data_IF_470576207541
#
_entry.id   IF_470576207541
#
_cell.length_a   1.000
_cell.length_b   1.000
_cell.length_c   1.000
_cell.angle_alpha   90.00
_cell.angle_beta   90.00
_cell.angle_gamma   90.00
#
_symmetry.space_group_name_H-M   'P 1'
#
loop_
_entity.id
_entity.type
_entity.pdbx_description
1 polymer ?
#
# COMPACT_ATOMS: atom_id res chain seq x y z
N UNK A 1 -16.46 -6.97 19.01
CA UNK A 1 -15.93 -6.35 17.84
C UNK A 1 -16.24 -4.37 18.35
N UNK A 2 -17.75 -4.09 18.31
CA UNK A 2 -17.96 -2.61 18.82
C UNK A 2 -16.70 -2.27 20.14
N UNK A 3 -16.74 -2.76 20.91
CA UNK A 3 -15.93 -2.60 22.11
C UNK A 3 -14.58 -2.63 21.37
N UNK A 4 -13.86 -3.27 20.80
CA UNK A 4 -12.88 -3.18 20.29
C UNK A 4 -12.44 -2.01 19.51
N UNK A 5 -13.24 -1.56 18.61
CA UNK A 5 -13.48 -0.46 18.23
C UNK A 5 -13.58 0.57 18.69
N UNK A 6 -14.02 0.81 19.91
CA UNK A 6 -14.28 1.91 20.62
C UNK A 6 -12.46 1.57 21.23
N UNK A 7 -12.06 0.82 21.86
CA UNK A 7 -11.09 0.66 22.28
C UNK A 7 -10.01 1.58 21.03
N UNK A 8 -9.59 1.15 20.20
CA UNK A 8 -8.55 1.71 19.28
C UNK A 8 -8.87 2.76 18.72
N UNK A 9 -10.42 3.71 18.77
CA UNK A 9 -10.49 4.79 18.35
C UNK A 9 -10.80 5.93 19.83
N UNK A 10 -10.97 5.68 21.06
CA UNK A 10 -11.16 6.34 22.23
C UNK A 10 -10.19 7.24 22.27
N UNK A 11 -9.03 7.77 22.17
CA UNK A 11 -8.23 8.18 21.99
C UNK A 11 -8.68 9.67 21.09
N UNK A 12 -9.26 9.27 19.81
CA UNK A 12 -9.77 9.73 18.74
C UNK A 12 -11.17 10.43 18.18
N UNK A 13 -12.17 9.84 18.92
CA UNK A 13 -13.59 10.07 18.88
C UNK A 13 -13.55 11.32 19.85
N UNK A 14 -14.71 12.17 19.52
CA UNK A 14 -14.69 13.14 20.51
C UNK A 14 -15.95 13.05 21.72
N UNK A 15 -15.91 13.57 22.81
CA UNK A 15 -16.77 13.54 23.66
C UNK A 15 -18.49 13.45 23.24
N UNK A 16 -19.44 12.07 23.27
CA UNK A 16 -20.42 12.03 22.38
C UNK A 16 -20.26 11.18 21.81
N UNK A 17 -19.58 11.17 20.47
CA UNK A 17 -19.66 10.44 18.99
C UNK A 17 -20.24 9.43 20.00
N UNK A 18 -19.05 8.84 20.59
CA UNK A 18 -19.82 6.76 20.83
C UNK A 18 -21.19 6.44 21.10
N UNK A 19 -21.80 7.74 21.82
CA UNK A 19 -23.13 7.64 22.34
C UNK A 19 -24.31 7.40 21.55
N UNK A 20 -23.94 8.77 20.88
CA UNK A 20 -24.71 9.01 18.90
C UNK A 20 -24.54 7.78 18.31
N UNK A 21 -23.23 7.42 18.17
CA UNK A 21 -22.82 6.47 16.97
C UNK A 21 -24.11 5.06 17.94
N UNK A 22 -23.79 5.13 18.81
CA UNK A 22 -24.23 3.85 19.27
C UNK A 22 -26.23 3.64 18.96
N UNK A 23 -26.79 4.90 19.29
CA UNK A 23 -27.86 5.30 18.61
C UNK A 23 -28.70 5.00 17.37
N UNK A 24 -27.45 5.32 16.69
CA UNK A 24 -27.29 5.47 15.22
C UNK A 24 -27.28 3.75 14.98
N UNK A 25 -26.64 2.82 14.97
CA UNK A 25 -26.27 1.51 15.01
C UNK A 25 -27.79 0.71 15.88
N UNK A 26 -28.06 1.13 16.77
CA UNK A 26 -29.67 0.64 17.72
C UNK A 26 -30.83 0.81 16.25
N UNK A 27 -30.91 2.06 16.03
CA UNK A 27 -31.71 2.12 15.20
C UNK A 27 -31.48 1.37 13.41
N UNK A 28 -30.30 1.50 13.12
CA UNK A 28 -30.00 0.69 12.38
C UNK A 28 -30.23 -0.79 12.00
N UNK A 29 -30.63 -1.40 13.27
CA UNK A 29 -30.49 -2.52 13.78
C UNK A 29 -31.74 -2.80 13.79
N UNK A 30 -32.62 -2.25 14.42
CA UNK A 30 -33.87 -2.06 14.73
C UNK A 30 -35.33 -2.08 13.27
N UNK A 31 -34.67 -1.15 12.54
CA UNK A 31 -35.58 -0.86 11.38
C UNK A 31 -35.20 -1.62 10.36
N UNK A 32 -34.27 -2.44 10.31
CA UNK A 32 -33.66 -4.15 9.88
C UNK A 32 -33.57 -4.63 8.94
N UNK A 33 -33.66 -3.88 7.97
CA UNK A 33 -34.16 -4.43 6.48
C UNK A 33 -32.61 -4.04 5.38
N UNK A 34 -31.71 -3.82 6.22
CA UNK A 34 -30.24 -3.06 5.66
C UNK A 34 -29.42 -5.38 5.04
N UNK A 35 -29.68 -4.76 2.80
CA UNK A 35 -29.54 -5.87 2.60
C UNK A 35 -28.28 -6.81 2.63
N UNK A 36 -28.12 -7.73 2.47
CA UNK A 36 -26.39 -8.84 2.64
C UNK A 36 -26.28 -8.76 1.39
N UNK A 37 -24.45 -8.55 0.92
CA UNK A 37 -24.29 -8.90 -0.16
C UNK A 37 -24.01 -10.29 -0.68
N UNK A 38 -23.83 -10.38 -2.18
CA UNK A 38 -23.81 -11.58 -2.48
C UNK A 38 -23.07 -12.84 -1.73
N UNK A 39 -22.35 -12.16 -1.04
CA UNK A 39 -21.84 -13.39 0.08
C UNK A 39 -22.21 -13.52 1.49
N UNK A 40 -23.29 -12.90 1.74
CA UNK A 40 -24.57 -13.10 2.58
C UNK A 40 -23.82 -11.82 4.05
N UNK A 41 -23.11 -11.23 3.84
CA UNK A 41 -22.56 -10.39 4.62
C UNK A 41 -23.18 -9.24 5.41
N UNK A 42 -24.04 -9.16 6.64
CA UNK A 42 -24.28 -8.24 7.63
C UNK A 42 -23.59 -7.12 7.43
N UNK A 43 -23.94 -5.89 6.93
CA UNK A 43 -23.44 -4.70 6.38
C UNK A 43 -22.40 -4.26 7.61
N UNK A 44 -23.36 -3.97 8.53
CA UNK A 44 -22.64 -3.31 10.07
C UNK A 44 -22.21 -3.90 10.43
N UNK A 45 -21.25 -5.38 10.82
CA UNK A 45 -20.38 -6.15 10.55
C UNK A 45 -19.60 -6.18 9.92
N UNK A 46 -19.51 -5.83 8.90
CA UNK A 46 -18.61 -6.06 8.05
C UNK A 46 -17.64 -4.37 8.19
N UNK A 47 -19.13 -3.35 7.94
CA UNK A 47 -18.50 -1.51 8.74
C UNK A 47 -17.03 -2.12 9.65
N UNK A 48 -18.09 -2.46 10.39
CA UNK A 48 -17.26 -2.63 11.98
C UNK A 48 -15.70 -3.53 11.92
N UNK A 49 -15.93 -4.23 10.78
CA UNK A 49 -14.33 -5.36 10.37
C UNK A 49 -13.30 -4.04 9.64
N UNK A 50 -14.17 -3.26 8.76
CA UNK A 50 -13.68 -2.45 7.77
C UNK A 50 -13.04 -1.23 8.92
N UNK A 51 -13.59 -0.44 9.30
CA UNK A 51 -13.36 0.49 10.26
C UNK A 51 -12.20 -0.14 11.50
N UNK A 52 -12.42 -1.06 11.76
CA UNK A 52 -11.18 -2.01 12.71
C UNK A 52 -9.52 -1.66 12.03
N UNK A 53 -9.71 -2.34 10.74
CA UNK A 53 -8.72 -1.95 9.75
C UNK A 53 -8.37 -1.26 9.46
N UNK A 54 -9.08 0.02 9.16
CA UNK A 54 -8.69 1.41 9.10
C UNK A 54 -7.96 1.92 10.20
N UNK A 55 -8.70 1.90 11.45
CA UNK A 55 -7.91 2.31 12.76
C UNK A 55 -6.82 1.76 13.10
N UNK A 56 -6.95 0.17 13.36
CA UNK A 56 -5.37 -0.35 13.66
C UNK A 56 -4.47 -0.43 12.34
N UNK A 57 -4.80 -0.85 11.90
CA UNK A 57 -3.53 -1.13 10.37
C UNK A 57 -3.23 0.17 9.48
N UNK A 58 -4.06 1.35 9.19
CA UNK A 58 -4.07 1.94 8.68
C UNK A 58 -3.62 3.11 8.96
N UNK A 59 -3.95 3.01 10.50
CA UNK A 59 -3.99 4.41 11.24
C UNK A 59 -4.64 5.58 11.18
N UNK A 60 -5.85 5.69 10.40
CA UNK A 60 -7.16 6.65 10.18
C UNK A 60 -7.94 7.16 11.74
N UNK A 61 -8.44 8.53 11.58
CA UNK A 61 -9.04 8.67 12.75
C UNK A 61 -10.42 9.06 12.73
N UNK A 62 -10.59 9.67 13.21
CA UNK A 62 -12.54 10.12 14.05
C UNK A 62 -13.03 10.04 12.63
N UNK A 63 -12.57 10.72 11.43
CA UNK A 63 -13.59 11.55 10.51
C UNK A 63 -14.15 9.87 9.30
N UNK A 64 -12.62 8.99 9.64
CA UNK A 64 -13.40 7.41 8.66
C UNK A 64 -13.98 6.44 9.39
N UNK A 65 -13.45 6.61 10.27
CA UNK A 65 -14.48 5.74 11.54
C UNK A 65 -15.89 5.84 11.45
N UNK A 66 -16.24 6.90 11.64
CA UNK A 66 -17.51 7.78 11.81
C UNK A 66 -18.01 7.42 10.24
N UNK A 67 -17.58 7.73 9.38
CA UNK A 67 -17.78 7.87 7.94
C UNK A 67 -18.43 5.94 7.69
N UNK A 68 -17.29 5.31 8.16
CA UNK A 68 -17.76 3.67 7.67
C UNK A 68 -18.59 3.25 8.21
N UNK A 69 -19.10 3.74 9.56
CA UNK A 69 -20.32 3.47 10.81
C UNK A 69 -21.46 3.96 10.05
N UNK A 70 -21.28 4.99 9.50
CA UNK A 70 -22.94 5.69 9.24
C UNK A 70 -23.60 5.50 7.79
N UNK A 71 -22.53 5.18 6.93
CA UNK A 71 -22.79 5.56 5.43
C UNK A 71 -24.12 4.53 5.32
N UNK A 72 -23.90 3.16 5.79
CA UNK A 72 -24.84 2.21 5.26
C UNK A 72 -26.59 2.89 6.05
N UNK A 73 -26.51 3.88 6.83
CA UNK A 73 -27.70 4.72 7.30
C UNK A 73 -28.20 5.48 6.77
N UNK A 74 -27.19 6.20 5.99
CA UNK A 74 -27.47 7.21 5.08
C UNK A 74 -27.68 6.59 3.34
N UNK A 75 -27.05 5.69 2.89
CA UNK A 75 -27.64 5.12 1.40
C UNK A 75 -28.86 4.20 1.60
N UNK A 76 -29.28 3.69 3.07
CA UNK A 76 -31.11 3.01 3.33
C UNK A 76 -32.08 4.23 4.08
N UNK A 77 -31.50 5.80 3.69
CA UNK A 77 -32.51 7.02 4.45
C UNK A 77 -32.79 6.65 5.65
N UNK A 78 -31.96 5.53 6.69
CA UNK A 78 -32.54 6.00 8.23
C UNK A 78 -31.78 7.65 8.45
N UNK A 79 -31.21 8.34 7.97
CA UNK A 79 -30.85 9.76 8.45
C UNK A 79 -30.28 9.63 6.90
N UNK A 80 -30.28 11.34 6.98
CA UNK A 80 -29.58 12.55 5.67
C UNK A 80 -28.63 12.34 5.96
N UNK A 81 -27.63 12.92 4.66
CA UNK A 81 -26.25 13.26 5.05
C UNK A 81 -26.00 14.68 5.58
N UNK A 82 -27.36 15.64 5.38
CA UNK A 82 -27.68 16.77 5.98
C UNK A 82 -27.05 16.81 7.57
N UNK A 83 -28.41 15.93 8.15
CA UNK A 83 -28.36 15.80 9.35
C UNK A 83 -26.70 14.94 10.21
N UNK A 84 -26.45 14.15 9.32
CA UNK A 84 -24.65 13.76 9.61
C UNK A 84 -23.82 14.74 9.64
N UNK A 85 -23.80 15.79 8.46
CA UNK A 85 -22.51 16.84 8.32
C UNK A 85 -23.12 17.78 9.72
N UNK A 86 -24.21 18.19 10.12
CA UNK A 86 -24.88 18.89 11.39
C UNK A 86 -24.13 18.01 12.29
N UNK A 87 -24.32 17.16 12.70
CA UNK A 87 -24.37 16.45 14.12
C UNK A 87 -22.51 16.13 14.20
N UNK A 88 -21.86 15.59 13.26
CA UNK A 88 -20.27 15.18 12.75
C UNK A 88 -19.54 16.18 12.11
N UNK A 89 -19.93 17.10 11.20
CA UNK A 89 -18.75 17.96 10.50
C UNK A 89 -19.15 17.51 9.03
N UNK A 90 -18.44 18.42 8.17
CA UNK A 90 -18.55 18.01 6.69
C UNK A 90 -17.48 16.82 6.05
N UNK A 91 -16.56 17.38 7.02
CA UNK A 91 -14.93 15.92 6.98
C UNK A 91 -16.09 14.57 6.91
N UNK A 92 -17.07 14.57 7.98
CA UNK A 92 -17.32 12.95 8.06
C UNK A 92 -18.25 12.88 6.83
N UNK A 93 -19.12 13.68 6.38
CA UNK A 93 -20.21 14.31 5.16
C UNK A 93 -19.54 13.72 4.39
N UNK A 94 -18.09 14.47 3.75
CA UNK A 94 -17.49 14.09 2.80
C UNK A 94 -17.47 12.87 2.36
N UNK A 95 -16.81 12.20 3.10
CA UNK A 95 -16.38 10.78 3.68
C UNK A 95 -17.77 9.65 2.96
N UNK A 96 -18.76 9.95 3.41
CA UNK A 96 -20.20 9.19 3.47
C UNK A 96 -20.29 9.59 1.95
N UNK A 97 -20.41 10.49 1.67
CA UNK A 97 -20.98 11.11 0.11
C UNK A 97 -19.83 10.13 -0.97
N UNK A 98 -18.68 9.76 -0.78
CA UNK A 98 -17.84 9.02 -1.55
C UNK A 98 -17.69 7.48 -1.26
N UNK A 99 -17.86 7.38 -0.03
CA UNK A 99 -18.32 5.71 0.12
C UNK A 99 -19.92 5.42 -0.39
N UNK A 100 -20.71 6.09 0.01
CA UNK A 100 -22.14 5.52 -1.01
C UNK A 100 -22.00 5.31 -2.50
N UNK A 101 -21.48 6.53 -3.11
CA UNK A 101 -21.52 6.43 -4.57
C UNK A 101 -20.58 5.16 -5.11
N UNK A 102 -19.71 4.91 -4.29
CA UNK A 102 -18.96 3.55 -4.15
C UNK A 102 -19.32 2.59 -4.12
N UNK A 103 -20.55 2.51 -3.16
CA UNK A 103 -21.52 1.21 -2.91
C UNK A 103 -22.27 1.13 -3.97
N UNK A 104 -22.76 2.09 -4.57
CA UNK A 104 -24.00 2.33 -5.73
C UNK A 104 -23.12 1.29 -6.98
N UNK A 105 -21.91 1.86 -6.83
CA UNK A 105 -21.38 1.29 -8.14
C UNK A 105 -21.30 -0.76 -8.11
N UNK A 106 -21.46 -1.32 -6.72
CA UNK A 106 -21.00 -2.34 -6.13
C UNK A 106 -22.31 -3.10 -6.08
N UNK A 107 -23.30 -2.17 -5.89
CA UNK A 107 -25.00 -2.83 -6.02
C UNK A 107 -25.30 -3.61 -6.68
N UNK A 108 -25.13 -4.24 -8.14
CA UNK A 108 -25.46 -4.99 -9.45
C UNK A 108 -23.83 -5.92 -9.49
N UNK A 109 -23.21 -5.72 -8.79
CA UNK A 109 -21.43 -6.76 -9.37
C UNK A 109 -20.67 -7.12 -8.56
N UNK A 110 -20.24 -7.76 -7.85
CA UNK A 110 -19.24 -7.78 -6.96
C UNK A 110 -18.02 -7.30 -6.97
N UNK A 111 -17.50 -6.62 -8.30
CA UNK A 111 -16.80 -5.92 -8.92
C UNK A 111 -17.12 -5.26 -9.75
N UNK A 112 -16.52 -3.82 -9.63
CA UNK A 112 -16.41 -2.47 -10.71
C UNK A 112 -16.26 -2.91 -12.10
N UNK A 113 -17.38 -2.83 -13.28
CA UNK A 113 -17.93 -2.98 -14.40
C UNK A 113 -17.17 -1.69 -15.19
N UNK A 114 -16.16 -2.21 -16.34
CA UNK A 114 -15.69 -0.36 -17.01
C UNK A 114 -16.33 0.29 -17.09
N UNK A 115 -17.65 0.67 -17.20
CA UNK A 115 -18.72 1.46 -17.58
C UNK A 115 -18.42 2.01 -16.24
N UNK A 116 -18.70 1.66 -15.06
CA UNK A 116 -18.19 2.53 -14.18
C UNK A 116 -16.97 2.78 -13.34
N UNK A 117 -15.97 3.16 -14.18
CA UNK A 117 -14.48 2.55 -13.76
C UNK A 117 -14.07 4.47 -13.70
N UNK A 118 -15.03 5.06 -14.45
CA UNK A 118 -14.86 6.62 -14.54
C UNK A 118 -15.06 7.10 -13.25
N UNK A 119 -16.57 6.71 -12.49
CA UNK A 119 -17.31 7.31 -11.41
C UNK A 119 -16.42 6.79 -10.04
N UNK A 120 -15.74 5.50 -10.50
CA UNK A 120 -14.79 5.36 -9.43
C UNK A 120 -13.56 6.33 -8.94
N UNK A 121 -12.91 6.50 -10.25
CA UNK A 121 -11.61 7.51 -10.35
C UNK A 121 -12.44 8.76 -9.68
N UNK A 122 -13.51 9.48 -9.85
CA UNK A 122 -14.17 10.67 -9.76
C UNK A 122 -14.37 10.59 -8.07
N UNK A 123 -14.84 9.28 -7.62
CA UNK A 123 -14.92 9.39 -5.99
C UNK A 123 -13.40 9.71 -5.18
N UNK A 124 -12.56 8.83 -5.78
CA UNK A 124 -10.92 8.55 -5.41
C UNK A 124 -10.28 10.40 -5.36
N UNK A 125 -10.88 10.92 -6.24
CA UNK A 125 -10.30 12.56 -6.50
C UNK A 125 -11.42 13.38 -6.22
N UNK A 126 -12.24 13.12 -5.35
CA UNK A 126 -12.86 14.10 -4.63
C UNK A 126 -12.50 13.99 -3.09
N UNK A 127 -12.15 12.59 -2.36
CA UNK A 127 -11.62 12.60 -1.13
C UNK A 127 -10.70 11.65 -1.18
N UNK A 128 -9.35 11.46 -0.84
CA UNK A 128 -7.91 10.21 -0.75
C UNK A 128 -8.40 9.46 0.11
N UNK A 129 -9.10 9.78 1.30
CA UNK A 129 -8.98 8.92 2.28
C UNK A 129 -10.32 8.13 2.21
N UNK A 130 -11.18 7.94 0.78
CA UNK A 130 -12.15 6.96 0.38
C UNK A 130 -11.17 6.31 0.00
N UNK A 131 -10.55 6.35 -0.85
CA UNK A 131 -9.28 5.07 -1.59
C UNK A 131 -9.16 3.99 -0.37
N UNK A 132 -8.48 4.69 0.80
CA UNK A 132 -7.72 4.26 1.89
C UNK A 132 -9.01 2.92 2.62
N UNK A 133 -9.86 3.52 2.47
CA UNK A 133 -11.27 2.79 2.98
C UNK A 133 -11.59 1.58 2.31
N UNK A 134 -12.22 2.17 0.92
CA UNK A 134 -11.94 0.98 -0.08
C UNK A 134 -10.97 -0.54 0.15
N UNK A 135 -9.88 0.49 -0.10
CA UNK A 135 -8.70 -0.93 -0.23
C UNK A 135 -9.05 -1.93 1.77
N UNK A 136 -9.09 -1.21 2.44
CA UNK A 136 -9.23 -1.84 3.83
C UNK A 136 -10.68 -2.55 3.73
N UNK A 137 -11.42 -2.04 3.46
CA UNK A 137 -12.97 -3.41 2.51
C UNK A 137 -12.74 -4.33 1.69
N UNK A 138 -11.77 -4.12 0.69
CA UNK A 138 -11.93 -4.98 -0.34
C UNK A 138 -11.00 -6.31 1.01
N UNK A 139 -9.85 -5.64 1.60
CA UNK A 139 -9.15 -6.73 2.35
C UNK A 139 -10.14 -7.45 3.30
N UNK A 140 -10.97 -6.55 4.06
CA UNK A 140 -12.32 -7.36 4.71
C UNK A 140 -13.16 -7.97 4.02
N UNK A 141 -13.09 -8.17 3.24
CA UNK A 141 -14.04 -8.80 1.97
C UNK A 141 -13.09 -9.82 1.05
N UNK A 142 -11.62 -10.31 1.16
CA UNK A 142 -11.09 -10.97 0.77
C UNK A 142 -10.92 -12.25 1.94
N UNK A 143 -10.62 -11.48 3.09
CA UNK A 143 -10.72 -12.43 4.48
C UNK A 143 -11.87 -13.41 4.79
N UNK A 144 -12.98 -12.56 4.36
CA UNK A 144 -14.48 -13.25 4.69
C UNK A 144 -14.45 -14.82 4.09
N UNK A 145 -14.61 -14.13 2.62
CA UNK A 145 -15.01 -15.33 1.47
C UNK A 145 -14.50 -16.45 1.17
N UNK A 146 -13.55 -16.64 2.44
CA UNK A 146 -12.82 -18.19 2.11
C UNK A 146 -14.06 -19.57 1.93
N UNK A 147 -14.72 -19.38 2.85
CA UNK A 147 -15.91 -20.79 2.67
C UNK A 147 -16.70 -20.20 1.79
N UNK A 148 -17.00 -19.02 1.65
CA UNK A 148 -18.32 -19.06 0.19
C UNK A 148 -18.83 -19.61 -0.91
N UNK A 149 -19.68 -20.87 -0.89
CA UNK A 149 -20.28 -21.43 -1.78
C UNK A 149 -20.30 -20.38 -2.99
N UNK A 150 -20.15 -19.14 -3.02
CA UNK A 150 -20.12 -18.68 -4.38
C UNK A 150 -18.60 -18.36 -4.88
N UNK A 151 -18.24 -19.60 -5.29
CA UNK A 151 -16.86 -19.84 -6.01
C UNK A 151 -16.68 -18.84 -7.28
N UNK A 152 -17.47 -18.55 -7.95
CA UNK A 152 -17.41 -17.77 -9.39
C UNK A 152 -16.93 -16.26 -8.69
N UNK A 153 -17.86 -15.54 -7.53
CA UNK A 153 -17.85 -14.20 -7.52
C UNK A 153 -16.58 -14.07 -6.62
N UNK A 154 -15.81 -15.11 -5.95
CA UNK A 154 -14.76 -15.14 -5.33
C UNK A 154 -13.25 -14.84 -6.21
N UNK A 155 -14.08 -15.12 -7.14
CA UNK A 155 -12.56 -15.46 -8.55
C UNK A 155 -12.75 -14.24 -9.08
N UNK A 156 -13.59 -13.88 -9.23
CA UNK A 156 -13.96 -12.51 -9.58
C UNK A 156 -13.48 -11.44 -8.93
N UNK A 157 -14.06 -11.32 -7.33
CA UNK A 157 -13.38 -10.42 -6.74
C UNK A 157 -11.68 -10.38 -6.38
N UNK A 158 -11.51 -11.93 -6.55
CA UNK A 158 -9.88 -11.97 -6.37
C UNK A 158 -8.94 -11.40 -7.40
N UNK A 159 -9.61 -11.81 -8.73
CA UNK A 159 -9.09 -10.55 -9.77
C UNK A 159 -8.68 -9.37 -10.07
N UNK A 160 -9.77 -8.90 -9.50
CA UNK A 160 -9.90 -7.33 -9.29
C UNK A 160 -9.32 -6.71 -8.32
N UNK A 161 -9.09 -7.62 -6.90
CA UNK A 161 -7.95 -7.15 -5.80
C UNK A 161 -6.56 -7.43 -6.34
N UNK A 162 -6.48 -8.58 -7.21
CA UNK A 162 -4.90 -8.53 -7.91
C UNK A 162 -4.63 -7.26 -8.83
N UNK A 163 -5.19 -6.88 -9.42
CA UNK A 163 -5.46 -5.40 -10.70
C UNK A 163 -5.56 -4.51 -10.25
N UNK A 164 -6.56 -4.58 -9.67
CA UNK A 164 -6.74 -2.69 -8.97
C UNK A 164 -6.18 -2.33 -7.73
N UNK A 165 -6.78 -3.13 -6.58
CA UNK A 165 -6.80 -2.44 -5.15
C UNK A 165 -5.38 -3.02 -4.83
N UNK A 166 -4.62 -4.55 -5.47
CA UNK A 166 -3.07 -4.22 -4.44
C UNK A 166 -2.10 -3.54 -5.28
N UNK A 167 -2.71 -3.04 -6.66
CA UNK A 167 -1.24 -1.65 -7.02
C UNK A 167 -1.80 -0.77 -6.90
N UNK A 168 -3.31 -0.38 -6.43
CA UNK A 168 -3.91 0.61 -5.42
C UNK A 168 -2.87 1.00 -4.04
N UNK A 169 -2.73 -0.15 -3.23
CA UNK A 169 -2.44 -0.27 -1.97
C UNK A 169 -0.77 -0.10 -2.17
N UNK A 170 -0.15 -0.48 -3.20
CA UNK A 170 1.50 -0.52 -3.29
C UNK A 170 1.64 0.96 -3.83
N UNK A 171 0.50 2.05 -4.57
CA UNK A 171 0.82 3.43 -4.55
C UNK A 171 0.94 4.32 -3.57
N UNK A 172 -0.02 3.99 -2.95
CA UNK A 172 -0.36 4.77 -1.40
C UNK A 172 0.63 4.48 -0.45
N UNK A 173 1.41 3.18 -0.48
CA UNK A 173 2.51 2.74 0.42
C UNK A 173 1.98 1.84 1.60
N UNK A 174 0.83 1.39 1.43
CA UNK A 174 0.16 -0.04 1.86
C UNK A 174 0.91 -1.20 1.76
N UNK A 175 2.25 -1.37 1.98
CA UNK A 175 2.85 -2.51 1.83
C UNK A 175 1.83 -3.87 2.14
N UNK A 176 1.48 -3.73 3.38
CA UNK A 176 0.80 -4.46 4.16
C UNK A 176 0.03 -5.38 4.06
N UNK A 177 -1.00 -4.88 3.33
CA UNK A 177 -2.24 -4.54 2.70
C UNK A 177 -2.01 -5.19 1.21
N UNK A 178 -1.06 -4.82 0.66
CA UNK A 178 -0.72 -5.28 -0.64
C UNK A 178 -0.39 -6.47 -0.75
N UNK A 179 0.28 -6.43 0.03
CA UNK A 179 0.88 -8.05 0.16
C UNK A 179 -0.15 -9.20 0.48
N UNK A 180 -1.08 -8.78 1.34
CA UNK A 180 -2.08 -9.65 2.02
C UNK A 180 -3.45 -9.73 1.02
N UNK A 181 -3.46 -8.51 -0.25
CA UNK A 181 -4.49 -8.94 -1.02
C UNK A 181 -3.79 -9.54 -2.23
N UNK A 182 -2.53 -9.52 -2.46
CA UNK A 182 -1.86 -10.47 -3.43
C UNK A 182 -1.94 -12.09 -2.84
N UNK A 183 -1.41 -12.42 -1.68
CA UNK A 183 -1.34 -13.97 -1.14
C UNK A 183 -3.01 -14.03 -1.28
N UNK A 184 -4.00 -13.21 -0.71
CA UNK A 184 -5.38 -13.87 -0.81
C UNK A 184 -5.85 -14.28 -2.06
N UNK A 185 -5.76 -12.93 -3.17
CA UNK A 185 -6.19 -13.47 -4.65
C UNK A 185 -4.99 -14.50 -5.17
N UNK A 186 -4.20 -14.89 -5.00
CA UNK A 186 -3.66 -16.16 -5.23
C UNK A 186 -4.16 -17.42 -4.86
N UNK A 187 -4.34 -17.59 -3.59
CA UNK A 187 -4.96 -18.48 -2.36
C UNK A 187 -6.50 -18.80 -3.30
N UNK A 188 -7.10 -17.99 -3.99
CA UNK A 188 -7.99 -18.26 -4.49
C UNK A 188 -8.17 -18.70 -6.13
N UNK A 189 -7.34 -18.28 -7.02
CA UNK A 189 -7.19 -18.33 -8.23
C UNK A 189 -6.20 -19.55 -8.51
N UNK A 190 -4.92 -19.31 -7.36
CA UNK A 190 -4.35 -20.47 -7.71
C UNK A 190 -3.69 -21.45 -6.73
N UNK A 191 -4.55 -22.07 -6.61
CA UNK A 191 -5.20 -22.72 -4.62
C UNK A 191 -3.76 -23.74 -4.71
N UNK A 192 -3.56 -24.53 -5.24
CA UNK A 192 -2.21 -25.26 -5.27
C UNK A 192 -1.08 -24.92 -5.20
N UNK A 193 -0.90 -23.47 -5.98
CA UNK A 193 0.70 -23.31 -6.01
C UNK A 193 0.51 -22.53 -4.22
N UNK A 194 -0.37 -21.68 -4.11
CA UNK A 194 -0.38 -21.30 -2.97
C UNK A 194 0.03 -21.98 -1.83
N UNK A 195 -0.95 -23.35 -1.48
CA UNK A 195 -0.23 -23.87 -0.85
C UNK A 195 0.81 -24.93 -1.12
N UNK A 196 1.29 -25.22 -1.95
CA UNK A 196 2.52 -25.42 -2.30
C UNK A 196 3.50 -24.82 -1.76
N UNK A 197 3.99 -23.59 -1.94
CA UNK A 197 4.70 -22.49 -1.33
C UNK A 197 4.74 -22.33 -0.07
N UNK A 198 3.54 -22.21 0.81
CA UNK A 198 2.93 -22.16 2.20
C UNK A 198 3.39 -23.33 2.93
N UNK A 199 3.20 -24.52 2.40
CA UNK A 199 3.61 -26.01 3.28
C UNK A 199 5.37 -25.67 2.84
N UNK A 200 6.21 -25.68 1.84
CA UNK A 200 7.25 -25.86 1.70
C UNK A 200 8.03 -24.50 2.94
N UNK A 201 7.40 -23.24 2.68
CA UNK A 201 7.47 -22.43 3.89
C UNK A 201 7.06 -22.54 5.63
N UNK A 202 6.54 -23.51 5.54
CA UNK A 202 5.89 -24.40 7.04
C UNK A 202 7.65 -25.20 7.31
N UNK A 203 7.81 -26.07 6.38
CA UNK A 203 8.73 -27.25 6.49
C UNK A 203 9.70 -26.50 6.53
N UNK A 204 10.37 -25.33 5.97
CA UNK A 204 11.60 -25.01 6.32
C UNK A 204 11.75 -23.65 7.50
N UNK A 205 10.30 -23.58 8.23
CA UNK A 205 10.75 -22.90 9.22
C UNK A 205 11.96 -22.87 9.99
N UNK A 206 11.48 -23.60 10.74
CA UNK A 206 12.98 -24.29 11.51
C UNK A 206 14.30 -23.88 11.35
N UNK A 207 14.80 -24.14 9.83
CA UNK A 207 16.15 -23.78 9.35
C UNK A 207 16.30 -22.54 9.22
N UNK A 208 15.41 -22.30 8.89
CA UNK A 208 15.25 -20.22 8.06
C UNK A 208 15.31 -19.96 9.42
N UNK A 209 14.67 -19.74 10.56
CA UNK A 209 14.81 -19.02 11.72
C UNK A 209 15.88 -19.16 12.13
N UNK A 210 16.81 -20.27 12.81
CA UNK A 210 18.12 -20.58 13.12
C UNK A 210 19.09 -19.54 12.12
N UNK A 211 18.91 -19.90 10.76
CA UNK A 211 19.92 -19.30 10.03
C UNK A 211 19.77 -17.83 10.23
N UNK A 212 18.48 -16.89 10.47
CA UNK A 212 18.28 -15.70 10.58
C UNK A 212 18.92 -15.40 11.99
N UNK A 213 18.57 -15.75 12.81
CA UNK A 213 19.36 -16.16 14.34
C UNK A 213 20.97 -15.58 14.10
N UNK A 214 21.64 -16.71 13.62
CA UNK A 214 22.85 -16.95 13.13
C UNK A 214 23.75 -15.51 12.89
N UNK A 215 22.57 -14.81 11.19
CA UNK A 215 23.18 -13.60 10.83
C UNK A 215 22.63 -12.60 11.28
N UNK A 216 21.96 -12.85 12.46
CA UNK A 216 21.67 -11.53 13.24
C UNK A 216 22.32 -11.01 14.54
N UNK A 217 22.64 -12.26 15.16
CA UNK A 217 23.35 -12.40 16.57
C UNK A 217 25.35 -11.20 16.32
N UNK A 218 25.97 -11.70 15.08
CA UNK A 218 27.41 -10.84 15.06
C UNK A 218 26.83 -8.95 14.85
N UNK A 219 25.80 -8.64 13.66
CA UNK A 219 25.52 -7.29 13.55
C UNK A 219 25.32 -6.69 14.75
N UNK A 220 24.55 -7.72 15.99
CA UNK A 220 23.72 -6.86 17.11
C UNK A 220 24.71 -6.52 17.81
N UNK A 221 25.93 -7.18 18.19
CA UNK A 221 26.80 -7.16 19.15
C UNK A 221 27.43 -5.69 18.51
N UNK A 222 27.60 -5.83 17.11
CA UNK A 222 28.38 -4.40 16.52
C UNK A 222 27.73 -3.30 16.66
N UNK A 223 26.64 -3.27 16.34
CA UNK A 223 25.66 -2.30 16.52
C UNK A 223 25.40 -1.93 18.25
N UNK A 224 25.30 -2.72 19.05
CA UNK A 224 25.60 -2.51 20.20
C UNK A 224 26.76 -1.62 20.97
N UNK A 225 27.64 -2.29 20.07
CA UNK A 225 29.53 -1.72 20.19
C UNK A 225 29.55 -0.09 19.81
N UNK A 226 28.64 0.00 19.00
CA UNK A 226 28.67 1.24 18.55
C UNK A 226 27.73 2.20 19.25
N UNK A 227 27.06 1.87 20.21
CA UNK A 227 25.95 2.94 21.07
C UNK A 227 24.50 3.00 20.27
N UNK A 228 24.29 2.11 19.29
CA UNK A 228 22.91 2.62 18.50
C UNK A 228 22.03 2.15 19.52
N UNK A 229 21.08 2.46 19.68
CA UNK A 229 19.44 1.57 19.47
C UNK A 229 18.75 1.73 18.45
N UNK A 230 18.23 0.23 18.76
CA UNK A 230 17.58 -0.61 17.47
C UNK A 230 17.13 -1.65 18.02
N UNK A 231 16.55 -2.23 17.20
CA UNK A 231 15.89 -4.05 17.13
C UNK A 231 15.94 -4.38 15.67
N UNK A 232 15.85 -5.59 15.97
CA UNK A 232 16.18 -6.43 14.65
C UNK A 232 14.97 -7.40 14.44
N UNK A 233 14.85 -7.58 13.22
CA UNK A 233 13.50 -8.49 12.97
C UNK A 233 13.50 -9.30 11.71
N UNK A 234 13.76 -11.17 11.51
CA UNK A 234 13.51 -11.36 10.46
C UNK A 234 12.07 -11.30 9.55
N UNK A 235 11.98 -10.69 8.11
CA UNK A 235 10.48 -10.79 7.32
C UNK A 235 10.74 -11.76 6.20
N UNK A 236 9.59 -12.72 6.29
CA UNK A 236 9.04 -13.85 5.55
C UNK A 236 8.80 -13.05 4.26
N UNK A 237 9.19 -12.95 3.10
CA UNK A 237 8.53 -12.56 2.14
C UNK A 237 7.03 -13.53 1.88
N UNK A 238 6.26 -12.74 1.00
CA UNK A 238 5.09 -12.75 0.62
C UNK A 238 5.09 -14.14 -0.02
N UNK A 239 3.89 -15.13 -0.16
CA UNK A 239 3.66 -16.20 -1.15
C UNK A 239 3.52 -15.81 -2.28
N UNK A 240 2.89 -14.79 -3.04
CA UNK A 240 2.98 -14.17 -4.19
C UNK A 240 3.94 -13.61 -4.58
N UNK A 241 4.83 -13.11 -3.62
CA UNK A 241 6.30 -12.43 -4.14
C UNK A 241 6.91 -13.48 -4.33
N UNK A 242 6.95 -14.59 -3.45
CA UNK A 242 7.90 -16.08 -3.39
C UNK A 242 7.65 -16.50 -5.21
N UNK A 243 5.66 -16.62 -5.74
CA UNK A 243 5.62 -17.43 -6.48
C UNK A 243 6.26 -16.47 -8.22
N UNK A 244 5.96 -14.86 -8.17
CA UNK A 244 6.71 -14.39 -9.29
C UNK A 244 8.14 -14.73 -9.32
N UNK A 245 8.85 -14.46 -8.35
CA UNK A 245 10.40 -15.25 -8.05
C UNK A 245 10.69 -16.71 -8.86
N UNK A 246 9.58 -17.42 -8.84
CA UNK A 246 9.94 -18.81 -9.23
C UNK A 246 9.34 -18.64 -10.21
N UNK A 247 8.42 -18.02 -10.74
CA UNK A 247 8.19 -17.66 -13.29
C UNK A 247 9.76 -16.70 -12.81
N UNK A 248 9.95 -15.81 -12.84
CA UNK A 248 10.49 -15.06 -13.31
C UNK A 248 11.96 -15.75 -13.86
N UNK A 249 12.38 -16.58 -12.74
CA UNK A 249 13.80 -17.20 -12.55
C UNK A 249 13.63 -18.37 -13.31
N UNK A 250 12.30 -18.78 -13.46
CA UNK A 250 12.33 -20.19 -14.13
C UNK A 250 12.41 -21.46 -13.17
N UNK A 251 12.29 -21.30 -12.00
CA UNK A 251 12.85 -22.32 -10.87
C UNK A 251 12.32 -22.81 -9.75
N UNK A 252 11.90 -23.68 -9.02
CA UNK A 252 11.40 -24.52 -8.09
C UNK A 252 11.50 -23.62 -7.00
N UNK A 253 10.78 -23.83 -5.69
CA UNK A 253 10.93 -23.05 -4.60
C UNK A 253 12.19 -23.28 -3.70
N UNK A 254 12.75 -24.59 -4.06
CA UNK A 254 14.25 -24.61 -3.52
C UNK A 254 15.31 -23.58 -4.17
N UNK A 255 15.04 -22.99 -5.22
CA UNK A 255 15.52 -22.20 -6.42
C UNK A 255 15.43 -20.41 -5.79
N UNK A 256 14.80 -20.40 -4.85
CA UNK A 256 14.71 -18.88 -4.41
C UNK A 256 15.37 -18.59 -3.25
N UNK A 257 16.77 -18.14 -3.71
CA UNK A 257 17.61 -17.98 -2.30
C UNK A 257 16.93 -16.58 -1.40
N UNK A 258 16.22 -15.68 -1.94
CA UNK A 258 16.52 -14.50 -1.13
C UNK A 258 14.53 -14.80 -0.61
N UNK A 259 14.09 -15.80 0.52
CA UNK A 259 12.71 -15.85 1.47
C UNK A 259 12.75 -15.17 2.48
N UNK A 260 13.39 -14.42 2.59
CA UNK A 260 13.33 -13.68 4.00
C UNK A 260 14.21 -12.43 3.93
N UNK A 261 14.00 -11.04 4.39
CA UNK A 261 14.46 -9.85 4.45
C UNK A 261 14.95 -9.72 5.96
N UNK A 262 15.93 -8.98 6.21
CA UNK A 262 16.71 -8.94 7.87
C UNK A 262 16.12 -7.20 8.15
N UNK A 263 15.42 -6.47 8.93
CA UNK A 263 14.94 -5.48 9.02
C UNK A 263 16.04 -5.04 10.49
N UNK A 264 16.54 -3.83 10.28
CA UNK A 264 16.97 -3.38 11.52
C UNK A 264 16.60 -1.95 11.66
N UNK A 265 15.83 -1.50 12.62
CA UNK A 265 15.23 -0.45 12.98
C UNK A 265 15.27 0.35 14.10
N UNK A 266 15.34 1.28 13.65
CA UNK A 266 17.17 2.88 14.56
C UNK A 266 15.41 3.54 15.37
N UNK A 267 16.10 3.39 16.39
CA UNK A 267 15.74 4.90 17.58
C UNK A 267 16.02 5.86 17.54
N UNK A 268 15.76 6.54 16.50
CA UNK A 268 17.17 7.32 16.09
C UNK A 268 16.18 9.12 16.34
N UNK A 269 16.69 9.70 16.87
CA UNK A 269 16.32 11.65 16.57
C UNK A 269 16.17 11.91 14.90
N UNK A 270 15.34 12.72 15.01
CA UNK A 270 14.97 12.93 13.27
C UNK A 270 16.65 13.66 12.88
N UNK A 271 17.11 14.47 13.08
CA UNK A 271 17.97 15.15 12.88
C UNK A 271 19.48 13.99 12.19
N UNK A 272 19.14 13.13 13.13
CA UNK A 272 20.42 11.76 13.47
C UNK A 272 19.94 10.94 11.96
N UNK A 273 18.90 10.08 12.21
CA UNK A 273 18.07 9.32 11.11
C UNK A 273 19.43 8.81 10.05
N UNK A 274 19.47 9.92 9.03
CA UNK A 274 19.78 9.66 7.73
C UNK A 274 21.33 9.05 8.24
N UNK A 275 22.33 9.91 9.20
CA UNK A 275 23.03 9.75 9.68
C UNK A 275 23.89 7.91 10.06
N UNK A 276 22.74 7.70 10.64
CA UNK A 276 22.51 6.63 11.84
C UNK A 276 22.47 5.14 10.95
N UNK A 277 21.16 5.30 9.75
CA UNK A 277 21.46 4.62 9.09
C UNK A 277 22.44 4.19 8.16
N UNK A 278 22.94 5.49 7.30
CA UNK A 278 24.31 4.62 6.83
C UNK A 278 25.66 4.20 7.52
N UNK A 279 25.60 4.82 8.77
CA UNK A 279 26.49 4.14 9.99
C UNK A 279 26.29 2.63 9.93
N UNK A 280 25.01 2.60 10.67
CA UNK A 280 24.14 0.56 10.29
C UNK A 280 24.75 0.05 8.69
N UNK A 281 24.34 1.13 7.58
CA UNK A 281 24.99 0.24 6.53
C UNK A 281 26.56 -0.25 6.38
N UNK A 282 27.21 0.64 6.59
CA UNK A 282 29.26 0.52 6.98
C UNK A 282 29.08 -0.56 8.08
N UNK A 283 28.68 -0.90 8.83
CA UNK A 283 28.52 -1.69 10.01
C UNK A 283 28.68 -3.19 9.54
N UNK A 284 26.99 -3.05 8.78
CA UNK A 284 27.37 -4.39 7.77
C UNK A 284 27.96 -4.82 6.55
N UNK A 285 28.43 -3.74 5.68
CA UNK A 285 29.06 -3.98 5.20
C UNK A 285 30.29 -4.09 5.35
N UNK A 286 30.83 -3.64 6.49
CA UNK A 286 32.54 -4.52 7.24
C UNK A 286 32.21 -5.68 7.63
N UNK A 287 30.90 -6.26 7.61
CA UNK A 287 31.45 -7.85 8.35
C UNK A 287 30.47 -8.77 7.01
N UNK A 288 29.85 -8.36 6.08
CA UNK A 288 29.75 -9.25 5.22
C UNK A 288 29.08 -8.27 3.64
N UNK A 289 30.10 -9.10 2.81
CA UNK A 289 30.29 -8.22 1.32
C UNK A 289 29.23 -8.18 0.66
N UNK A 290 29.11 -6.93 0.50
CA UNK A 290 28.05 -6.06 -0.28
C UNK A 290 27.85 -6.54 -1.74
N UNK A 291 26.67 -7.04 -2.57
CA UNK A 291 25.97 -6.44 -3.76
C UNK A 291 26.22 -5.25 -4.64
N UNK A 292 27.04 -4.51 -5.15
CA UNK A 292 26.79 -2.84 -5.36
C UNK A 292 25.68 -3.06 -6.06
N UNK A 293 25.69 -3.98 -7.36
CA UNK A 293 24.26 -3.54 -7.94
C UNK A 293 22.21 -3.72 -7.10
N UNK A 294 22.86 -4.11 -6.27
CA UNK A 294 21.31 -4.64 -5.32
C UNK A 294 21.29 -2.98 -4.13
N UNK A 295 22.13 -2.07 -4.48
CA UNK A 295 21.80 -1.04 -2.97
C UNK A 295 21.03 -0.17 -3.87
N UNK A 296 19.46 0.25 -2.50
CA UNK A 296 18.92 1.13 -3.17
C UNK A 296 18.88 2.01 -1.57
N UNK A 297 18.65 3.54 -2.26
CA UNK A 297 19.04 4.85 -1.64
C UNK A 297 18.15 5.50 -1.76
N UNK A 298 16.77 5.14 -0.81
CA UNK A 298 15.83 5.71 -0.88
C UNK A 298 16.24 6.67 0.54
N UNK A 299 16.13 6.64 1.09
CA UNK A 299 16.73 7.77 2.11
C UNK A 299 17.45 9.24 1.83
N UNK A 300 17.94 9.21 0.87
CA UNK A 300 18.61 10.37 -0.48
C UNK A 300 17.60 10.77 -1.21
N UNK A 301 16.90 9.69 -1.72
CA UNK A 301 15.77 10.11 -2.61
C UNK A 301 14.14 9.15 -2.28
N UNK A 302 13.42 9.60 -1.05
CA UNK A 302 12.39 9.18 -1.05
C UNK A 302 11.65 9.00 -2.07
N UNK A 303 10.51 7.71 -1.90
CA UNK A 303 9.79 7.05 -3.22
C UNK A 303 8.78 8.58 -3.11
N UNK A 304 7.49 8.48 -4.30
CA UNK A 304 6.60 9.65 -4.15
C UNK A 304 5.57 9.27 -3.23
N UNK A 305 5.37 8.07 -2.61
CA UNK A 305 4.42 7.51 -1.28
C UNK A 305 5.05 8.03 -0.19
N UNK A 306 6.10 8.12 0.18
CA UNK A 306 6.77 8.72 0.97
C UNK A 306 7.61 7.77 1.85
N UNK A 307 7.72 6.42 1.24
CA UNK A 307 8.58 5.65 1.94
C UNK A 307 10.30 6.09 1.64
N UNK A 308 10.87 5.40 3.04
CA UNK A 308 12.45 5.76 3.11
C UNK A 308 12.39 4.83 3.75
N UNK A 309 13.76 4.05 3.06
CA UNK A 309 14.64 3.05 4.00
C UNK A 309 15.90 2.60 2.80
N UNK A 310 17.44 2.25 3.48
CA UNK A 310 18.29 1.64 2.66
C UNK A 310 18.25 0.10 2.76
N UNK A 311 18.33 -0.02 1.49
CA UNK A 311 18.58 -1.45 1.05
C UNK A 311 19.58 -2.21 0.66
N UNK A 312 20.55 -3.16 1.43
CA UNK A 312 21.78 -3.87 0.46
C UNK A 312 21.29 -5.28 1.04
N UNK A 313 21.82 -5.80 -0.29
CA UNK A 313 22.10 -7.46 0.02
C UNK A 313 23.25 -8.32 -0.16
N UNK A 314 23.76 -8.74 1.46
CA UNK A 314 24.61 -8.99 1.58
C UNK A 314 25.43 -10.68 1.48
N UNK A 315 26.51 -10.82 0.97
CA UNK A 315 26.62 -12.34 1.11
C UNK A 315 26.76 -12.87 3.16
N UNK A 316 25.61 -13.44 3.09
CA UNK A 316 26.16 -13.95 4.79
C UNK A 316 26.71 -15.28 4.50
N UNK A 317 26.56 -16.31 5.92
CA UNK A 317 26.45 -16.90 6.35
C UNK A 317 26.56 -18.34 4.98
N UNK A 318 27.15 -19.32 4.79
CA UNK A 318 27.12 -20.50 3.99
C UNK A 318 26.47 -19.86 2.26
N UNK A 319 27.14 -18.50 2.28
CA UNK A 319 27.43 -17.94 1.19
C UNK A 319 25.77 -17.71 0.40
N UNK A 320 24.93 -17.31 0.90
CA UNK A 320 23.81 -17.09 0.70
C UNK A 320 23.70 -15.50 0.57
N UNK A 321 22.86 -14.82 -0.12
CA UNK A 321 22.64 -13.19 -0.48
C UNK A 321 21.31 -13.11 0.66
N UNK A 322 21.76 -12.33 1.69
CA UNK A 322 20.40 -11.65 2.16
C UNK A 322 20.24 -10.31 1.79
N UNK A 323 19.29 -10.20 2.12
CA UNK A 323 18.25 -8.77 2.04
C UNK A 323 18.40 -7.67 3.46
N UNK A 324 18.83 -6.73 3.47
CA UNK A 324 19.00 -6.20 4.91
C UNK A 324 18.31 -4.51 4.31
N UNK A 325 17.18 -4.06 5.36
CA UNK A 325 16.41 -3.01 5.17
C UNK A 325 17.12 -2.36 6.10
N UNK A 326 17.31 -0.90 6.41
CA UNK A 326 17.84 -0.29 7.62
C UNK A 326 17.06 1.24 7.48
N UNK A 327 16.23 1.24 8.59
CA UNK A 327 15.50 2.25 8.39
C UNK A 327 15.03 2.88 9.64
N UNK A 328 14.42 3.98 10.31
CA UNK A 328 14.28 4.40 11.85
C UNK A 328 13.13 3.98 11.98
N UNK A 329 12.31 4.12 13.68
CA UNK A 329 10.49 3.72 13.08
C UNK A 329 9.90 4.59 12.89
N UNK A 330 10.33 5.98 12.96
CA UNK A 330 9.59 6.47 12.07
C UNK A 330 9.31 6.18 10.60
N UNK A 331 10.53 6.07 10.03
CA UNK A 331 10.55 5.35 8.45
C UNK A 331 9.78 4.03 8.66
N UNK A 332 9.97 2.99 9.46
CA UNK A 332 9.00 2.05 9.51
C UNK A 332 7.47 1.77 9.79
N UNK A 333 7.01 3.08 10.18
CA UNK A 333 5.59 3.50 10.71
C UNK A 333 5.19 3.78 9.11
N UNK A 334 5.81 4.87 8.49
CA UNK A 334 5.24 5.32 7.22
C UNK A 334 5.30 3.59 6.19
N UNK A 335 6.74 2.77 6.43
CA UNK A 335 6.37 1.63 5.37
C UNK A 335 5.24 0.59 5.94
N UNK A 336 4.75 0.63 7.27
CA UNK A 336 3.90 -0.23 7.47
C UNK A 336 2.45 0.24 7.10
N UNK A 337 2.10 1.77 7.48
CA UNK A 337 1.02 2.69 7.12
C UNK A 337 0.73 3.12 6.15
N UNK A 338 1.75 3.51 5.34
CA UNK A 338 1.75 4.61 3.84
C UNK A 338 1.31 5.57 4.13
N UNK A 339 0.74 6.30 3.46
CA UNK A 339 0.10 7.81 3.76
C UNK A 339 -0.57 8.37 4.49
N UNK A 340 -1.23 7.35 5.28
CA UNK A 340 -1.81 8.03 7.20
C UNK A 340 -0.54 8.04 7.46
N UNK A 341 0.29 7.21 7.59
CA UNK A 341 1.31 7.92 8.47
C UNK A 341 2.32 9.41 8.58
N UNK A 342 2.41 8.76 7.29
CA UNK A 342 3.03 10.53 6.15
C UNK A 342 2.58 11.64 7.06
N UNK A 343 0.83 11.53 6.31
CA UNK A 343 0.06 12.80 7.22
C UNK A 343 0.35 13.15 8.72
N UNK A 344 0.13 12.24 9.10
CA UNK A 344 0.86 12.63 10.89
C UNK A 344 2.23 13.48 10.60
N UNK A 345 3.02 13.12 10.03
CA UNK A 345 4.10 13.85 10.33
C UNK A 345 4.49 14.83 9.97
N UNK A 346 4.41 15.01 8.23
CA UNK A 346 4.36 15.97 8.18
C UNK A 346 2.82 17.34 7.41
N UNK A 347 1.33 16.54 7.75
CA UNK A 347 0.18 17.50 8.03
C UNK A 347 0.03 17.20 6.51
N UNK A 348 -1.77 17.19 6.57
CA UNK A 348 -2.11 17.13 5.05
C UNK A 348 -1.78 17.79 4.12
N UNK A 349 -1.54 19.15 4.32
CA UNK A 349 -0.96 19.57 3.14
C UNK A 349 0.72 19.88 3.08
N UNK A 350 0.97 18.87 2.37
CA UNK A 350 2.59 18.76 1.56
C UNK A 350 2.59 18.15 0.14
N UNK A 351 3.74 19.09 -0.23
CA UNK A 351 3.27 18.35 -1.66
C UNK A 351 4.01 17.01 -1.65
N UNK A 352 3.15 15.79 -2.02
CA UNK A 352 3.57 14.89 -1.82
C UNK A 352 3.39 14.36 -3.68
N UNK A 353 4.64 13.51 -4.04
CA UNK A 353 3.93 12.97 -5.44
C UNK A 353 2.79 12.59 -5.21
N UNK A 354 1.84 12.81 -4.48
CA UNK A 354 0.42 12.19 -4.54
C UNK A 354 -0.77 13.25 -4.94
N UNK A 355 0.03 14.66 -4.80
CA UNK A 355 -1.23 15.67 -5.27
C UNK A 355 -0.70 15.79 -6.32
N UNK A 356 0.27 15.22 -7.36
CA UNK A 356 0.50 14.71 -8.78
C UNK A 356 -0.17 14.00 -9.14
N UNK A 357 -0.28 12.75 -8.60
CA UNK A 357 -0.83 11.66 -8.99
C UNK A 357 -2.27 12.18 -9.13
N UNK A 358 -2.83 12.51 -8.18
CA UNK A 358 -4.48 12.75 -7.97
C UNK A 358 -4.62 14.44 -9.43
N UNK A 359 -3.79 14.38 -9.76
CA UNK A 359 -3.85 15.78 -10.47
C UNK A 359 -3.82 15.27 -12.01
N UNK A 360 -3.05 14.18 -12.37
CA UNK A 360 -3.14 13.00 -13.56
C UNK A 360 -4.12 12.14 -13.31
N UNK A 361 -4.96 12.07 -12.48
CA UNK A 361 -5.96 11.07 -12.35
C UNK A 361 -6.96 12.43 -12.70
N UNK A 362 -7.39 13.07 -12.64
CA UNK A 362 -8.34 14.34 -13.12
C UNK A 362 -7.98 14.75 -14.35
N UNK A 363 -6.64 14.92 -15.03
CA UNK A 363 -6.17 15.04 -16.59
C UNK A 363 -6.66 14.09 -16.97
N UNK A 364 -6.49 13.21 -16.91
CA UNK A 364 -7.01 11.30 -17.40
C UNK A 364 -8.41 11.67 -17.62
N UNK A 365 -9.32 12.16 -16.80
CA UNK A 365 -11.10 11.86 -16.57
C UNK A 365 -11.19 12.86 -17.12
N UNK A 366 -10.75 14.24 -17.88
CA UNK A 366 -10.78 15.39 -18.32
C UNK A 366 -11.40 14.89 -19.98
N UNK A 367 -9.12 14.18 -19.98
CA UNK A 367 -8.89 14.21 -21.88
C UNK A 367 -9.47 12.94 -22.10
N UNK A 368 -9.84 11.86 -21.78
CA UNK A 368 -10.22 10.71 -22.20
C UNK A 368 -11.50 10.63 -22.69
N UNK A 369 -11.98 9.89 -24.51
CA UNK A 369 -13.26 9.28 -24.67
C UNK A 369 -13.40 9.00 -24.24
N UNK A 370 -13.30 8.05 -23.73
CA UNK A 370 -14.13 6.80 -23.46
C UNK A 370 -13.99 5.84 -21.81
N UNK A 371 -14.71 5.57 -20.96
CA UNK A 371 -14.54 4.72 -20.05
C UNK A 371 -13.41 3.51 -19.62
N UNK A 372 -13.13 2.59 -21.29
CA UNK A 372 -12.51 1.98 -21.54
C UNK A 372 -10.94 2.15 -21.10
N UNK A 373 -10.28 3.55 -22.00
CA UNK A 373 -9.49 4.36 -21.98
C UNK A 373 -9.28 4.92 -21.08
N UNK A 374 -9.76 5.31 -20.21
CA UNK A 374 -9.87 6.08 -18.37
C UNK A 374 -9.12 4.76 -17.74
N UNK A 375 -9.70 3.57 -17.51
CA UNK A 375 -9.13 2.28 -17.43
C UNK A 375 -8.08 1.83 -17.73
N UNK A 376 -7.60 1.99 -19.21
CA UNK A 376 -6.29 1.22 -19.56
C UNK A 376 -5.07 2.65 -18.87
N UNK A 377 -5.87 3.72 -19.26
CA UNK A 377 -4.00 4.96 -18.91
C UNK A 377 -4.01 4.91 -17.30
N UNK A 378 -5.18 4.44 -16.67
CA UNK A 378 -5.01 4.22 -15.03
C UNK A 378 -4.57 2.96 -14.70
N UNK A 379 -4.66 1.86 -15.29
CA UNK A 379 -4.00 0.85 -15.20
C UNK A 379 -2.39 1.00 -15.52
N UNK A 380 -1.87 1.82 -16.51
CA UNK A 380 -0.57 2.46 -16.69
C UNK A 380 0.06 2.91 -15.42
N UNK A 381 -0.47 4.17 -15.08
CA UNK A 381 -0.23 4.87 -14.10
C UNK A 381 -0.28 4.01 -12.89
N UNK A 382 -0.69 3.19 -12.42
CA UNK A 382 -0.40 2.06 -11.28
C UNK A 382 0.88 1.12 -11.66
N UNK A 383 0.69 0.81 -12.55
CA UNK A 383 2.12 -0.02 -13.26
C UNK A 383 3.48 0.41 -13.04
N UNK A 384 3.53 1.38 -13.25
CA UNK A 384 4.27 2.65 -13.43
C UNK A 384 5.43 2.78 -12.22
N UNK A 385 6.70 1.68 -12.03
CA UNK A 385 7.99 1.91 -11.73
C UNK A 385 8.65 3.11 -11.90
N UNK A 386 8.73 3.97 -11.23
CA UNK A 386 9.96 5.09 -11.20
C UNK A 386 11.20 5.22 -11.23
N UNK A 387 11.90 5.82 -12.32
CA UNK A 387 13.42 5.92 -12.59
C UNK A 387 13.92 7.20 -12.16
N UNK A 388 14.57 7.74 -11.26
CA UNK A 388 15.59 8.75 -11.56
C UNK A 388 16.40 9.25 -12.47
N UNK A 389 16.33 10.24 -12.95
CA UNK A 389 17.40 10.65 -14.25
C UNK A 389 17.80 11.93 -14.09
N UNK A 390 19.09 12.03 -14.00
CA UNK A 390 19.86 13.70 -13.78
C UNK A 390 20.23 14.68 -14.84
N UNK A 391 19.89 15.29 -15.30
CA UNK A 391 20.51 16.73 -16.19
C UNK A 391 21.97 16.64 -15.68
N UNK A 392 23.07 17.08 -17.18
CA UNK A 392 24.36 16.84 -17.00
C UNK A 392 24.59 18.28 -15.67
N UNK A 393 23.70 19.10 -15.11
CA UNK A 393 23.37 20.18 -14.37
C UNK A 393 23.29 19.83 -13.02
N UNK A 394 22.99 19.01 -13.17
CA UNK A 394 22.65 17.56 -11.33
C UNK A 394 21.32 17.72 -11.20
N UNK A 395 20.26 18.71 -11.92
CA UNK A 395 18.86 18.44 -11.68
C UNK A 395 18.39 17.16 -11.43
N UNK A 396 17.60 16.91 -10.72
CA UNK A 396 16.90 15.50 -10.63
C UNK A 396 15.44 15.68 -11.31
N UNK A 397 15.04 14.25 -11.96
CA UNK A 397 13.88 14.34 -12.96
C UNK A 397 13.45 12.88 -12.35
N UNK A 398 12.24 12.81 -12.11
CA UNK A 398 11.02 11.28 -11.79
C UNK A 398 10.87 11.28 -13.10
N UNK A 399 11.15 10.11 -13.64
CA UNK A 399 10.55 9.67 -14.90
C UNK A 399 9.47 8.22 -15.02
N UNK A 400 8.43 7.79 -15.24
CA UNK A 400 7.73 6.64 -15.18
C UNK A 400 9.03 5.54 -15.93
N UNK A 401 9.18 4.15 -15.54
CA UNK A 401 9.89 3.30 -15.88
C UNK A 401 9.45 3.38 -17.43
N UNK A 402 10.27 2.72 -18.33
CA UNK A 402 10.13 2.73 -19.74
C UNK A 402 10.09 4.21 -20.43
N UNK A 403 10.18 5.17 -19.38
CA UNK A 403 10.07 7.02 -20.46
C UNK A 403 10.98 6.83 -21.03
N UNK A 404 10.99 7.21 -22.22
CA UNK A 404 12.51 7.59 -23.40
C UNK A 404 12.85 8.50 -23.54
N UNK A 405 13.67 8.87 -24.04
CA UNK A 405 14.76 9.99 -24.03
C UNK A 405 13.52 11.17 -24.47
N UNK A 406 12.68 11.27 -24.95
CA UNK A 406 11.74 12.08 -25.61
C UNK A 406 11.30 12.38 -24.22
N UNK A 407 10.63 11.60 -23.87
CA UNK A 407 9.77 11.84 -22.51
C UNK A 407 10.33 12.93 -21.57
N UNK A 408 11.75 12.58 -21.27
CA UNK A 408 12.48 13.22 -20.75
C UNK A 408 13.19 14.80 -21.07
N UNK A 409 13.02 14.90 -22.32
CA UNK A 409 13.19 16.23 -22.96
C UNK A 409 12.14 16.94 -22.96
N UNK A 410 10.46 16.80 -23.07
CA UNK A 410 9.60 17.41 -23.07
C UNK A 410 9.39 17.65 -21.24
N UNK A 411 9.67 16.67 -20.44
CA UNK A 411 9.67 17.17 -19.17
C UNK A 411 10.42 18.14 -18.60
N UNK A 412 11.58 17.88 -19.41
CA UNK A 412 12.60 19.74 -18.65
C UNK A 412 12.11 20.52 -19.51
N UNK A 413 11.66 20.79 -20.49
CA UNK A 413 10.48 21.86 -21.52
C UNK A 413 10.68 21.67 -22.77
N UNK A 414 9.39 21.91 -22.96
CA UNK A 414 8.49 21.52 -23.97
C UNK A 414 9.43 22.09 -25.63
N UNK A 415 10.24 23.55 -25.94
CA UNK A 415 11.15 23.38 -26.96
C UNK A 415 12.22 22.44 -26.79
N UNK A 416 12.62 22.05 -25.92
CA UNK A 416 13.65 20.95 -25.79
C UNK A 416 13.18 19.45 -26.62
N UNK A 417 12.12 18.80 -26.03
CA UNK A 417 11.00 18.14 -26.40
C UNK A 417 10.86 18.05 -28.24
N UNK A 418 10.73 19.53 -28.06
CA UNK A 418 10.03 19.46 -29.45
C UNK A 418 11.17 19.53 -30.97
N UNK A 419 12.50 19.65 -30.34
CA UNK A 419 13.96 19.65 -30.98
C UNK A 419 14.59 18.65 -30.63
N UNK A 420 14.69 17.68 -30.06
CA UNK A 420 15.45 16.48 -29.70
C UNK A 420 15.52 15.76 -30.88
N UNK A 421 16.80 15.42 -31.03
CA UNK A 421 17.20 15.15 -32.01
C UNK A 421 17.89 13.05 -31.63
N UNK A 422 18.39 13.50 -30.27
CA UNK A 422 18.64 12.35 -29.21
C UNK A 422 19.57 12.85 -28.14
N UNK A 423 20.34 11.73 -27.12
CA UNK A 423 20.84 12.23 -26.06
C UNK A 423 21.91 11.23 -26.00
N UNK A 424 22.50 11.11 -24.78
CA UNK A 424 23.80 10.58 -24.02
C UNK A 424 22.74 10.02 -22.97
N UNK A 425 22.82 8.84 -22.44
CA UNK A 425 22.34 8.31 -21.13
C UNK A 425 23.48 7.80 -20.77
N UNK A 426 23.81 8.32 -19.55
CA UNK A 426 25.56 7.97 -19.06
C UNK A 426 26.54 7.41 -19.87
N UNK A 427 26.43 8.13 -20.53
CA UNK A 427 28.02 8.41 -21.75
C UNK A 427 27.62 8.08 -23.13
N UNK A 428 26.74 6.64 -23.09
CA UNK A 428 26.36 6.44 -24.47
C UNK A 428 24.98 6.73 -25.67
N UNK A 429 25.16 7.28 -26.22
CA UNK A 429 24.30 7.47 -27.56
C UNK A 429 22.86 6.84 -27.20
N UNK A 430 22.03 7.02 -26.97
CA UNK A 430 20.61 6.57 -26.51
C UNK A 430 19.62 6.90 -28.00
N UNK A 431 18.62 5.70 -28.08
CA UNK A 431 17.88 6.32 -29.19
C UNK A 431 16.38 6.69 -28.23
N UNK A 432 15.36 8.02 -29.51
CA UNK A 432 14.73 8.83 -29.02
C UNK A 432 13.62 8.20 -28.31
N UNK A 433 13.14 6.53 -29.00
CA UNK A 433 12.22 5.68 -28.24
C UNK A 433 12.44 4.11 -27.85
#
# INVERSE_FOLDING_TARGET
LYKRLLKLSGDTLQKGDCHKLKIHLIKAVAEGNLPRNCFGMNPIIKDMQTAVIVAEEIGMKRASILGIMLHESVKNHLCTLASVQQEYGEDVAGIIRGLVKINELYSKSPTIESENFRNLLLSFAEDMRVILIIIADRVNLMRQIKETPNIEARTQVANEAAYLYAPLAHKLGLYKLKSELEDLSLKYTEHDVYYHIKDKLNETKASRDKYIAAFIEPIQHKLEEAGLKFHMKGRTKSIHSIYQKMKKQKCPFEGVYDLFAIRIILDSPVDKEKQECWQVYSIVTDMYMPNPKRLRDWLSVPKSNGYESLHTTVMGPEGKWVEVQIRTERMDEIAERGLAAHWRYKGVKGESGLDEWLTSIRETLENADSDLEVMDQFKLELYEDEVFVFTPKGDLYKMPKGATVLDFAFAIHSKLGSKCIGAKVNGKNAQLK
#
